data_IF_884737003465
#
_entry.id   IF_884737003465
#
_cell.length_a   1.000
_cell.length_b   1.000
_cell.length_c   1.000
_cell.angle_alpha   90.00
_cell.angle_beta   90.00
_cell.angle_gamma   90.00
#
_symmetry.space_group_name_H-M   'P 1'
#
loop_
_entity.id
_entity.type
_entity.pdbx_description
1 polymer ?
#
# COMPACT_ATOMS: atom_id res chain seq x y z
N UNK A 1 -10.06 -3.38 1.27
CA UNK A 1 -8.35 -3.34 0.72
C UNK A 1 -6.98 -4.43 1.75
N UNK A 2 -7.71 -4.80 2.82
CA UNK A 2 -7.22 -5.01 3.69
C UNK A 2 -6.95 -7.14 3.06
N UNK A 3 -7.69 -7.31 2.36
CA UNK A 3 -7.59 -9.14 2.07
C UNK A 3 -5.89 -9.17 1.40
N UNK A 4 -5.36 -8.44 0.42
CA UNK A 4 -4.35 -8.64 -0.15
C UNK A 4 -2.99 -8.40 0.92
N UNK A 5 -3.45 -7.55 1.47
CA UNK A 5 -1.68 -6.85 2.12
C UNK A 5 -1.85 -8.03 3.60
N UNK A 6 -2.92 -8.47 4.25
CA UNK A 6 -3.05 -10.37 4.60
C UNK A 6 -2.52 -11.36 4.23
N UNK A 7 -2.97 -11.64 2.99
CA UNK A 7 -2.40 -12.53 2.17
C UNK A 7 -0.61 -12.01 2.01
N UNK A 8 -0.30 -11.71 1.89
CA UNK A 8 0.77 -11.33 0.83
C UNK A 8 1.91 -11.16 2.37
N UNK A 9 1.87 -10.70 3.53
CA UNK A 9 2.36 -10.56 4.77
C UNK A 9 2.46 -12.40 5.35
N UNK A 10 1.61 -12.60 5.43
CA UNK A 10 1.36 -14.27 5.71
C UNK A 10 2.17 -15.12 4.99
N UNK A 11 2.51 -14.68 3.62
CA UNK A 11 3.23 -15.47 2.79
C UNK A 11 4.56 -15.27 2.83
N UNK A 12 4.86 -13.98 3.61
CA UNK A 12 6.15 -13.54 3.74
C UNK A 12 6.95 -13.67 5.60
N UNK A 13 6.15 -14.37 5.90
CA UNK A 13 6.45 -14.26 8.04
C UNK A 13 7.67 -14.32 8.10
N UNK A 14 8.57 -15.02 6.80
CA UNK A 14 10.01 -15.23 7.73
C UNK A 14 10.57 -13.84 7.20
N UNK A 15 10.38 -12.97 6.59
CA UNK A 15 11.29 -11.30 6.65
C UNK A 15 10.83 -10.79 7.74
N UNK A 16 9.26 -11.46 8.62
CA UNK A 16 8.91 -10.17 9.85
C UNK A 16 9.49 -10.98 11.40
N UNK A 17 11.06 -10.28 10.73
CA UNK A 17 12.25 -10.52 11.99
C UNK A 17 12.45 -9.45 12.31
N UNK A 18 13.25 -9.85 14.34
CA UNK A 18 13.96 -8.80 14.72
C UNK A 18 12.82 -7.71 15.05
N UNK A 19 13.04 -6.46 14.78
CA UNK A 19 12.59 -5.46 15.13
C UNK A 19 11.79 -4.92 13.94
N UNK A 20 10.74 -4.89 14.23
CA UNK A 20 9.82 -4.67 12.62
C UNK A 20 8.96 -3.24 12.80
N UNK A 21 9.15 -2.62 12.52
CA UNK A 21 8.83 -0.99 12.20
C UNK A 21 8.37 -0.89 10.95
N UNK A 22 6.80 -0.58 11.33
CA UNK A 22 5.29 -0.48 10.51
C UNK A 22 4.87 1.23 10.43
N UNK A 23 5.99 1.85 9.38
CA UNK A 23 5.65 3.20 8.99
C UNK A 23 3.79 3.43 8.83
N UNK A 24 3.34 4.13 9.30
CA UNK A 24 1.63 4.37 8.84
C UNK A 24 0.91 2.79 9.60
N UNK A 25 0.80 2.63 10.30
CA UNK A 25 0.93 1.68 11.22
C UNK A 25 -1.05 1.73 11.20
N UNK A 26 -1.45 2.52 11.07
CA UNK A 26 -2.96 2.26 11.04
C UNK A 26 -3.82 1.85 12.18
N UNK A 27 -4.56 0.76 11.69
CA UNK A 27 -5.35 -0.15 12.68
C UNK A 27 -3.85 -1.52 12.95
N UNK A 28 -2.88 -1.21 12.80
CA UNK A 28 -1.64 -2.49 13.23
C UNK A 28 -2.49 -3.63 12.83
N UNK A 29 -2.89 -3.74 11.60
CA UNK A 29 -2.94 -5.20 10.93
C UNK A 29 -1.83 -6.30 10.90
N UNK A 30 -0.22 -5.26 10.46
CA UNK A 30 0.53 -6.57 10.23
C UNK A 30 1.30 -7.11 11.82
N UNK A 31 0.85 -6.59 12.67
CA UNK A 31 1.24 -7.03 13.72
C UNK A 31 0.33 -8.38 14.49
N UNK A 32 -0.33 -8.30 13.69
CA UNK A 32 -0.95 -9.83 13.95
C UNK A 32 -0.52 -11.16 13.27
N UNK A 33 0.46 -10.95 12.27
CA UNK A 33 1.60 -12.08 11.99
C UNK A 33 2.84 -11.97 12.04
N UNK A 34 3.20 -11.21 13.12
CA UNK A 34 4.23 -10.81 13.99
C UNK A 34 4.39 -12.54 14.58
N UNK A 35 5.64 -12.62 14.58
CA UNK A 35 5.82 -13.83 15.45
C UNK A 35 6.56 -14.12 15.99
N UNK A 36 7.15 -15.55 17.00
CA UNK A 36 8.34 -15.87 17.72
C UNK A 36 9.19 -14.48 18.36
N UNK A 37 10.50 -14.16 18.78
CA UNK A 37 11.31 -13.32 19.40
C UNK A 37 11.00 -11.92 18.52
N UNK A 38 9.85 -11.64 17.49
CA UNK A 38 10.22 -10.38 17.08
C UNK A 38 9.24 -9.38 17.75
N UNK A 39 9.44 -7.99 17.33
CA UNK A 39 9.23 -7.27 18.01
C UNK A 39 8.35 -5.77 16.83
N UNK A 40 7.50 -5.63 17.33
CA UNK A 40 6.57 -4.66 16.16
C UNK A 40 6.85 -3.61 17.24
N UNK A 41 7.10 -2.45 16.13
CA UNK A 41 6.57 -1.00 16.56
C UNK A 41 6.13 -0.41 15.43
N UNK A 42 4.21 -0.34 15.70
CA UNK A 42 3.87 1.33 15.29
C UNK A 42 4.16 2.49 15.18
N UNK A 43 4.23 2.81 13.84
CA UNK A 43 4.65 4.54 13.78
C UNK A 43 3.43 4.91 13.01
N UNK A 44 3.17 6.09 13.29
CA UNK A 44 1.81 6.62 12.48
C UNK A 44 2.27 8.10 12.76
N UNK A 45 1.76 9.34 11.66
CA UNK A 45 1.86 10.29 11.37
C UNK A 45 0.36 11.30 12.20
N UNK A 46 0.71 12.07 13.31
CA UNK A 46 -0.69 12.61 14.61
C UNK A 46 -1.56 12.78 13.81
N UNK A 47 -1.44 13.30 12.75
CA UNK A 47 -3.09 13.98 11.84
C UNK A 47 -3.85 12.92 11.37
N UNK A 48 -3.04 11.98 10.90
CA UNK A 48 -3.59 10.57 10.28
C UNK A 48 -3.88 9.62 11.01
N UNK A 49 -3.19 9.26 12.00
CA UNK A 49 -3.60 8.22 13.24
C UNK A 49 -5.11 9.28 14.00
N UNK A 50 -4.58 9.97 14.34
CA UNK A 50 -5.58 10.61 15.05
C UNK A 50 -7.24 11.25 14.50
N UNK A 51 -7.08 12.25 13.31
CA UNK A 51 -8.15 12.60 12.85
C UNK A 51 -8.59 11.48 11.49
N UNK A 52 -8.02 10.73 11.00
CA UNK A 52 -8.45 9.72 9.78
C UNK A 52 -8.87 7.92 10.30
N UNK A 53 -8.04 7.98 10.73
CA UNK A 53 -7.88 6.38 11.20
C UNK A 53 -8.26 6.39 12.99
N UNK A 54 -8.45 6.83 13.89
CA UNK A 54 -8.97 7.06 14.83
C UNK A 54 -7.59 5.77 15.85
N UNK A 55 -6.47 5.39 15.41
CA UNK A 55 -5.70 4.76 15.49
C UNK A 55 -4.73 4.93 16.93
N UNK A 56 -4.39 4.06 17.33
CA UNK A 56 -3.01 4.21 18.44
C UNK A 56 -2.08 3.78 18.02
N UNK A 57 -0.75 4.52 17.18
CA UNK A 57 0.38 3.89 17.34
C UNK A 57 1.43 3.68 18.53
N UNK A 58 2.43 3.38 18.56
CA UNK A 58 3.50 3.25 19.52
C UNK A 58 4.07 4.61 19.76
N UNK A 59 4.21 4.95 18.71
CA UNK A 59 5.30 6.46 18.36
C UNK A 59 4.28 7.38 17.31
N UNK A 60 4.12 8.80 17.36
CA UNK A 60 4.04 9.49 16.78
C UNK A 60 4.92 10.45 15.88
N UNK A 61 5.40 10.15 14.66
CA UNK A 61 6.30 10.69 14.13
C UNK A 61 5.96 10.89 12.50
N UNK A 62 6.91 11.91 12.43
CA UNK A 62 7.01 11.89 10.87
C UNK A 62 7.99 10.55 9.83
N UNK A 63 7.21 10.07 8.99
CA UNK A 63 8.26 9.09 8.29
C UNK A 63 9.73 9.63 7.62
N UNK A 64 9.70 10.96 7.25
CA UNK A 64 10.02 11.51 7.18
C UNK A 64 11.55 11.94 7.40
N UNK A 65 11.37 11.88 9.24
CA UNK A 65 12.34 12.24 10.26
C UNK A 65 11.96 11.47 11.37
N UNK A 66 13.14 9.31 11.05
CA UNK A 66 12.45 9.02 11.92
C UNK A 66 13.72 9.10 13.66
N UNK A 67 12.43 8.61 14.95
CA UNK A 67 13.15 9.01 16.33
C UNK A 67 14.08 7.87 16.35
N UNK A 68 14.38 7.20 15.67
CA UNK A 68 15.39 5.48 15.65
C UNK A 68 17.01 5.76 15.56
N UNK A 69 17.24 5.53 15.93
CA UNK A 69 19.63 5.67 15.48
C UNK A 69 19.24 4.24 14.70
N UNK A 70 20.73 4.57 13.67
CA UNK A 70 21.18 4.05 13.01
C UNK A 70 20.64 2.62 12.65
N UNK A 71 20.96 1.41 11.78
CA UNK A 71 21.28 0.49 12.09
C UNK A 71 20.30 -0.52 13.04
N UNK A 72 18.99 -0.39 13.62
CA UNK A 72 18.84 -0.37 14.64
C UNK A 72 17.39 -1.29 14.35
N UNK A 73 16.87 -1.48 13.21
CA UNK A 73 15.57 -1.58 12.47
C UNK A 73 15.97 -2.79 11.41
N UNK A 74 15.12 -4.43 11.95
CA UNK A 74 15.78 -5.20 10.86
C UNK A 74 14.76 -5.29 9.87
N UNK A 75 13.67 -5.18 10.12
CA UNK A 75 12.40 -5.30 8.87
C UNK A 75 11.86 -3.63 9.28
N UNK A 76 11.60 -3.40 7.65
CA UNK A 76 10.52 -1.93 7.76
C UNK A 76 9.21 -2.22 6.82
N UNK A 77 7.83 -1.98 7.67
CA UNK A 77 7.10 -1.93 6.56
C UNK A 77 6.97 -0.57 5.91
N UNK A 78 6.08 -0.51 4.74
CA UNK A 78 5.65 0.47 4.27
C UNK A 78 4.35 0.12 3.42
N UNK A 79 2.97 0.12 4.13
CA UNK A 79 2.46 -0.22 3.17
C UNK A 79 1.41 0.53 3.16
N UNK A 80 1.13 1.15 1.60
CA UNK A 80 -0.13 2.12 1.19
C UNK A 80 0.41 3.38 1.90
N UNK A 81 1.82 4.03 2.26
CA UNK A 81 2.10 5.16 2.90
C UNK A 81 2.86 5.83 1.96
N UNK A 82 3.66 5.24 1.26
CA UNK A 82 4.76 6.06 0.11
C UNK A 82 4.22 7.33 -0.50
N UNK A 83 2.68 6.79 -1.04
CA UNK A 83 2.11 7.85 -2.20
C UNK A 83 1.47 9.02 -1.20
N UNK A 84 1.23 8.78 0.13
CA UNK A 84 1.19 9.87 1.10
C UNK A 84 2.29 10.80 1.53
N UNK A 85 3.36 10.89 1.10
CA UNK A 85 4.49 11.26 1.84
C UNK A 85 4.84 12.32 0.53
N UNK A 86 4.78 13.79 0.84
CA UNK A 86 5.50 14.56 -0.13
C UNK A 86 6.75 15.31 -0.37
N UNK A 87 7.24 14.15 0.77
CA UNK A 87 9.39 14.09 0.05
C UNK A 87 9.19 12.44 0.80
N UNK A 88 8.84 11.82 -0.60
CA UNK A 88 9.08 9.94 -0.59
C UNK A 88 10.68 9.82 -0.51
N UNK A 89 11.24 10.74 -1.14
CA UNK A 89 13.14 10.27 -0.97
C UNK A 89 13.76 10.46 0.09
N UNK A 90 13.32 11.63 1.03
CA UNK A 90 13.90 11.63 2.39
C UNK A 90 13.01 10.55 3.52
N UNK A 91 11.66 10.26 3.75
CA UNK A 91 11.35 8.62 3.60
C UNK A 91 12.29 7.78 3.57
N UNK A 92 12.22 7.45 1.76
CA UNK A 92 13.52 6.42 1.75
C UNK A 92 14.66 6.34 2.56
N UNK A 93 15.30 7.62 2.21
CA UNK A 93 16.61 7.82 3.11
C UNK A 93 16.56 7.59 4.99
N UNK A 94 15.54 7.65 5.18
CA UNK A 94 15.58 7.43 6.42
C UNK A 94 15.42 6.03 7.06
N UNK A 95 14.25 5.60 6.26
CA UNK A 95 14.73 3.95 6.35
C UNK A 95 15.66 3.35 6.06
N UNK A 96 16.71 3.66 5.02
CA UNK A 96 17.84 3.26 4.77
C UNK A 96 18.79 2.89 6.19
N UNK A 97 18.74 4.30 6.62
CA UNK A 97 19.46 4.62 7.75
C UNK A 97 19.40 4.19 8.88
N UNK A 98 18.10 3.98 9.15
CA UNK A 98 17.36 3.05 10.49
C UNK A 98 17.69 1.38 9.94
N UNK A 99 17.70 1.11 8.71
CA UNK A 99 17.72 -0.15 8.78
C UNK A 99 19.30 -1.16 9.43
N UNK A 100 19.04 -2.06 9.41
CA UNK A 100 20.54 -2.66 9.81
C UNK A 100 20.63 -3.51 8.73
N UNK A 101 22.43 -3.46 8.74
CA UNK A 101 22.94 -4.41 7.48
C UNK A 101 22.12 -5.85 6.96
N UNK A 102 21.91 -5.98 6.08
CA UNK A 102 20.56 -7.02 5.25
C UNK A 102 19.35 -6.93 5.96
N UNK A 103 19.00 -5.75 6.57
CA UNK A 103 17.41 -5.56 6.90
C UNK A 103 16.54 -5.22 5.71
N UNK A 104 15.49 -5.68 5.70
CA UNK A 104 14.45 -5.43 5.15
C UNK A 104 13.40 -4.31 4.85
N UNK A 105 13.20 -4.03 3.39
CA UNK A 105 11.73 -3.30 3.21
C UNK A 105 10.97 -3.78 2.84
N UNK A 106 9.55 -4.07 2.89
CA UNK A 106 8.45 -4.10 2.71
C UNK A 106 7.79 -2.83 2.15
N UNK A 107 7.56 -2.74 0.46
CA UNK A 107 6.80 -1.66 -0.03
C UNK A 107 5.50 -2.34 -0.06
N UNK A 108 4.48 -1.93 -0.15
CA UNK A 108 3.13 -1.66 -0.86
C UNK A 108 2.55 -0.21 -0.98
N UNK A 109 2.59 0.10 -2.68
CA UNK A 109 1.96 0.99 -3.47
C UNK A 109 0.94 1.19 -4.43
N UNK A 110 -0.28 1.85 -4.58
CA UNK A 110 -1.05 1.60 -5.72
C UNK A 110 -0.48 2.09 -7.20
N UNK A 111 -1.23 1.31 -7.86
CA UNK A 111 -0.69 2.23 -9.26
C UNK A 111 -1.56 2.61 -10.29
N UNK A 112 -2.69 2.10 -10.81
CA UNK A 112 -4.21 2.41 -10.69
C UNK A 112 -5.03 2.13 -9.98
N UNK A 113 -5.46 3.11 -9.27
CA UNK A 113 -6.30 3.67 -8.03
C UNK A 113 -6.94 5.29 -8.25
N UNK A 114 -8.28 5.46 -7.90
CA UNK A 114 -8.52 6.61 -7.74
C UNK A 114 -7.69 7.40 -6.61
N UNK A 115 -8.15 8.70 -6.86
CA UNK A 115 -7.62 9.64 -5.47
C UNK A 115 -8.28 9.15 -4.04
N UNK A 116 -7.75 8.47 -2.89
CA UNK A 116 -8.13 8.68 -1.93
C UNK A 116 -7.17 9.39 -0.62
N UNK A 117 -7.84 9.74 0.57
CA UNK A 117 -7.05 10.55 1.41
C UNK A 117 -6.84 11.93 1.02
N UNK A 118 -7.50 12.72 0.66
CA UNK A 118 -7.35 13.76 0.22
C UNK A 118 -6.93 14.62 1.15
N UNK A 119 -6.38 15.64 1.05
CA UNK A 119 -5.39 16.21 -0.05
C UNK A 119 -4.58 15.74 0.14
N UNK A 120 -4.04 14.50 0.59
CA UNK A 120 -2.91 14.09 1.16
C UNK A 120 -2.22 12.42 0.26
N UNK A 121 -2.91 12.45 -1.00
CA UNK A 121 -2.29 11.71 -1.96
C UNK A 121 -1.53 12.03 -3.20
N UNK A 122 -0.23 12.09 -3.26
CA UNK A 122 0.77 12.98 -3.93
C UNK A 122 0.96 12.18 -5.15
N UNK A 123 1.21 10.95 -4.92
CA UNK A 123 1.82 10.23 -6.04
C UNK A 123 1.15 8.90 -6.54
N UNK A 124 1.85 8.67 -7.62
CA UNK A 124 1.92 7.33 -8.33
C UNK A 124 3.26 6.72 -9.32
N UNK A 125 3.24 5.73 -8.92
CA UNK A 125 4.57 5.48 -9.68
C UNK A 125 4.33 4.52 -10.92
N UNK A 126 4.96 4.56 -11.86
CA UNK A 126 5.90 3.25 -12.78
C UNK A 126 6.55 2.17 -11.82
N UNK A 127 6.71 0.85 -12.01
CA UNK A 127 7.56 -0.23 -11.48
C UNK A 127 8.69 0.50 -12.06
N UNK A 128 9.34 0.78 -12.89
CA UNK A 128 10.34 1.66 -13.21
C UNK A 128 10.74 2.93 -12.28
N UNK A 129 9.69 3.96 -12.31
CA UNK A 129 9.55 5.02 -11.43
C UNK A 129 10.51 4.72 -10.23
N UNK A 130 9.35 3.56 -9.51
CA UNK A 130 9.35 3.01 -8.45
C UNK A 130 10.75 2.48 -7.86
N UNK A 131 11.45 1.76 -8.71
CA UNK A 131 12.58 0.77 -8.58
C UNK A 131 13.49 2.00 -8.53
N UNK A 132 14.15 2.79 -9.40
CA UNK A 132 14.77 3.72 -9.35
C UNK A 132 15.02 4.71 -7.92
N UNK A 133 13.39 4.99 -7.40
CA UNK A 133 13.18 5.98 -6.53
C UNK A 133 13.72 5.08 -5.20
N UNK A 134 13.70 3.86 -5.42
CA UNK A 134 14.22 3.56 -4.12
C UNK A 134 15.62 2.45 -4.31
N UNK A 135 16.27 2.19 -5.34
CA UNK A 135 17.78 2.34 -5.34
C UNK A 135 17.83 3.59 -5.49
N UNK A 136 17.85 4.48 -5.94
CA UNK A 136 18.66 5.83 -5.16
C UNK A 136 18.39 6.18 -3.89
N UNK A 137 18.26 5.70 -2.86
CA UNK A 137 18.42 5.68 -1.21
C UNK A 137 19.33 4.74 -1.07
N UNK A 138 19.78 4.15 -1.88
CA UNK A 138 20.96 2.91 -1.28
C UNK A 138 20.45 1.17 -1.31
N UNK A 139 19.39 1.18 -1.32
CA UNK A 139 18.38 -0.10 -1.43
C UNK A 139 18.62 -0.67 -2.28
N UNK A 140 18.93 -2.02 -2.15
CA UNK A 140 18.74 -2.82 -3.86
C UNK A 140 17.39 -3.74 -3.50
N UNK A 141 16.32 -3.60 -4.48
CA UNK A 141 15.29 -3.98 -4.94
C UNK A 141 15.57 -5.40 -5.27
N UNK A 142 14.84 -6.90 -4.71
CA UNK A 142 15.17 -7.94 -4.93
C UNK A 142 13.88 -8.81 -5.24
N UNK A 143 12.84 -8.37 -5.28
CA UNK A 143 11.59 -8.80 -5.54
C UNK A 143 10.65 -7.44 -5.96
N UNK A 144 9.56 -7.59 -7.00
CA UNK A 144 8.52 -6.72 -7.09
C UNK A 144 7.78 -7.75 -7.68
N UNK A 145 6.41 -7.15 -7.66
CA UNK A 145 5.27 -7.88 -7.60
C UNK A 145 4.49 -7.03 -8.57
N UNK A 146 3.70 -6.73 -10.05
CA UNK A 146 2.69 -6.36 -9.94
C UNK A 146 1.13 -6.97 -9.70
N UNK A 147 0.39 -6.58 -8.85
CA UNK A 147 -0.96 -7.25 -8.52
C UNK A 147 -2.07 -6.16 -9.14
N UNK A 148 -2.93 -8.08 -9.19
CA UNK A 148 -3.94 -7.47 -10.60
C UNK A 148 -4.00 -7.72 -11.76
N UNK A 149 -4.57 -8.47 -12.15
CA UNK A 149 -4.85 -8.81 -13.83
C UNK A 149 -5.34 -7.28 -14.58
N UNK A 150 -5.39 -7.08 -15.54
CA UNK A 150 -5.80 -5.73 -16.41
C UNK A 150 -7.18 -5.78 -16.80
N UNK A 151 -7.85 -6.65 -16.56
CA UNK A 151 -9.11 -6.87 -16.80
C UNK A 151 -10.25 -6.76 -15.85
N UNK A 152 -9.23 -7.54 -14.45
CA UNK A 152 -9.98 -7.03 -13.06
C UNK A 152 -9.29 -5.63 -12.77
N UNK A 153 -8.78 -5.10 -12.74
CA UNK A 153 -8.68 -4.03 -12.93
C UNK A 153 -9.13 -2.88 -13.05
N UNK A 154 -9.44 -3.09 -14.77
CA UNK A 154 -10.83 -2.09 -15.04
C UNK A 154 -11.66 -2.57 -14.61
N UNK A 155 -12.07 -3.57 -13.95
CA UNK A 155 -13.53 -3.79 -13.77
C UNK A 155 -14.03 -3.04 -12.29
N UNK A 156 -12.73 -3.11 -11.27
CA UNK A 156 -12.97 -2.31 -9.89
C UNK A 156 -12.74 -0.79 -10.66
N UNK A 157 -11.92 -0.06 -11.24
CA UNK A 157 -12.00 1.36 -11.83
C UNK A 157 -13.83 1.51 -12.09
N UNK A 158 -14.19 0.59 -13.23
CA UNK A 158 -15.38 0.60 -13.83
C UNK A 158 -16.43 0.67 -12.14
N UNK A 159 -16.57 -0.27 -11.34
CA UNK A 159 -17.13 -0.29 -10.28
C UNK A 159 -16.80 0.73 -9.37
N UNK A 160 -15.76 1.23 -9.12
CA UNK A 160 -15.29 2.41 -7.93
C UNK A 160 -16.30 3.55 -8.82
N UNK A 161 -15.73 4.06 -9.84
CA UNK A 161 -16.67 4.93 -10.44
C UNK A 161 -18.27 5.11 -10.55
N UNK A 162 -18.58 3.88 -10.97
CA UNK A 162 -20.30 4.18 -10.89
C UNK A 162 -20.69 4.06 -9.40
N UNK A 163 -19.59 3.68 -8.22
CA UNK A 163 -20.32 3.77 -7.02
C UNK A 163 -19.70 5.63 -6.65
N UNK A 164 -18.97 5.91 -7.19
CA UNK A 164 -18.21 7.37 -6.76
C UNK A 164 -19.67 8.44 -7.59
N UNK A 165 -20.01 7.96 -8.67
CA UNK A 165 -21.05 8.80 -9.58
C UNK A 165 -22.41 8.51 -8.36
N UNK A 166 -22.60 7.57 -8.11
CA UNK A 166 -24.24 7.11 -7.26
C UNK A 166 -24.26 8.38 -5.85
N UNK A 167 -23.28 7.98 -5.02
CA UNK A 167 -22.92 9.31 -4.20
C UNK A 167 -22.59 10.38 -4.60
N UNK A 168 -22.33 11.03 -5.26
CA UNK A 168 -22.05 12.20 -6.42
C UNK A 168 -23.36 13.18 -7.05
N UNK A 169 -23.86 11.94 -7.76
CA UNK A 169 -25.63 11.80 -7.74
C UNK A 169 -26.57 12.35 -6.33
N UNK A 170 -26.10 11.58 -5.09
CA UNK A 170 -27.04 11.67 -4.25
C UNK A 170 -26.89 13.22 -3.37
N UNK A 171 -25.68 13.30 -3.63
CA UNK A 171 -25.08 14.90 -2.45
C UNK A 171 -25.70 16.01 -3.75
N UNK A 172 -26.08 16.08 -4.92
CA UNK A 172 -26.43 17.11 -5.84
C UNK A 172 -27.75 16.58 -6.11
N UNK A 173 -28.38 15.81 -5.85
CA UNK A 173 -30.05 15.02 -5.84
C UNK A 173 -30.17 15.71 -7.40
N UNK A 174 -28.91 14.77 -8.50
CA UNK A 174 -29.55 14.99 -9.90
C UNK A 174 -29.99 13.89 -10.31
N UNK A 175 -30.06 12.97 -11.65
CA UNK A 175 -31.00 11.79 -11.80
C UNK A 175 -29.90 10.90 -11.95
N UNK A 176 -28.62 10.89 -12.09
CA UNK A 176 -28.12 9.96 -11.58
C UNK A 176 -28.27 8.87 -10.03
N UNK A 177 -28.99 9.78 -9.44
CA UNK A 177 -29.49 9.08 -8.40
C UNK A 177 -30.01 7.18 -8.66
N UNK A 178 -30.67 7.56 -9.87
CA UNK A 178 -31.41 6.39 -10.58
C UNK A 178 -30.65 5.09 -10.78
N UNK A 179 -29.15 5.42 -11.22
CA UNK A 179 -28.25 4.24 -10.70
C UNK A 179 -28.66 3.21 -9.35
N UNK A 180 -28.92 3.77 -8.34
CA UNK A 180 -29.04 2.89 -7.17
C UNK A 180 -29.87 1.54 -7.22
N UNK A 181 -30.76 1.58 -8.30
CA UNK A 181 -31.78 0.59 -8.40
C UNK A 181 -31.01 -0.84 -9.45
N UNK A 182 -29.60 0.29 -10.44
CA UNK A 182 -28.85 -0.95 -11.23
C UNK A 182 -27.39 -1.14 -10.32
N UNK A 183 -27.41 -0.90 -9.66
CA UNK A 183 -25.42 -0.90 -8.93
C UNK A 183 -25.91 -2.39 -8.48
N UNK A 184 -26.73 -2.84 -7.48
CA UNK A 184 -27.00 -4.23 -7.26
C UNK A 184 -26.77 -5.27 -8.05
N UNK A 185 -27.50 -5.21 -9.69
CA UNK A 185 -27.01 -5.91 -10.31
C UNK A 185 -26.04 -5.99 -11.41
N UNK A 186 -25.44 -4.55 -11.50
CA UNK A 186 -24.65 -4.20 -12.21
C UNK A 186 -23.32 -4.86 -11.37
N UNK A 187 -23.02 -4.57 -10.45
CA UNK A 187 -21.70 -4.63 -10.01
C UNK A 187 -20.77 -6.09 -10.06
N UNK A 188 -21.87 -7.21 -9.31
CA UNK A 188 -21.71 -8.45 -9.65
C UNK A 188 -22.14 -9.01 -10.82
N UNK A 189 -22.75 -8.30 -11.95
CA UNK A 189 -22.06 -8.82 -13.48
C UNK A 189 -21.23 -8.35 -13.86
N UNK A 190 -20.40 -7.07 -14.01
CA UNK A 190 -19.14 -6.80 -14.29
C UNK A 190 -17.84 -7.48 -13.38
N UNK A 191 -17.97 -8.17 -11.94
CA UNK A 191 -17.10 -8.58 -11.23
C UNK A 191 -17.29 -10.24 -11.93
N UNK A 192 -18.47 -11.17 -12.24
CA UNK A 192 -18.55 -12.12 -12.83
C UNK A 192 -17.66 -12.19 -14.47
N UNK A 193 -17.77 -11.06 -15.09
CA UNK A 193 -17.37 -10.75 -16.33
C UNK A 193 -15.89 -10.75 -16.46
N UNK A 194 -15.49 -9.99 -15.69
CA UNK A 194 -13.83 -9.99 -15.05
C UNK A 194 -13.63 -10.95 -14.66
N UNK A 195 -14.14 -11.98 -13.89
CA UNK A 195 -13.32 -12.87 -13.54
C UNK A 195 -13.33 -13.82 -14.56
N UNK A 196 -14.28 -14.07 -15.12
CA UNK A 196 -14.62 -14.89 -16.30
C UNK A 196 -13.55 -14.54 -17.40
N UNK A 197 -13.20 -13.63 -18.06
CA UNK A 197 -12.42 -13.02 -18.99
C UNK A 197 -10.83 -13.19 -18.00
N UNK A 198 -10.92 -12.93 -16.71
CA UNK A 198 -9.31 -13.10 -16.05
C UNK A 198 -8.89 -14.66 -15.90
N UNK A 199 -9.51 -15.77 -16.46
CA UNK A 199 -9.90 -16.94 -16.18
C UNK A 199 -9.21 -17.23 -17.46
N UNK A 200 -9.50 -17.35 -18.46
CA UNK A 200 -9.29 -17.23 -19.97
C UNK A 200 -7.65 -16.31 -20.69
N UNK A 201 -7.97 -15.43 -19.93
CA UNK A 201 -6.73 -14.25 -21.06
C UNK A 201 -5.45 -14.14 -19.78
N UNK A 202 -4.21 -14.32 -20.60
CA UNK A 202 -3.23 -14.75 -19.88
C UNK A 202 -2.70 -13.60 -18.90
N UNK A 203 -2.00 -13.69 -17.74
CA UNK A 203 -1.38 -12.87 -16.49
C UNK A 203 -0.62 -11.74 -17.15
N UNK A 204 -0.63 -10.24 -17.11
CA UNK A 204 0.07 -9.22 -18.20
C UNK A 204 0.04 -8.44 -17.03
N UNK A 205 1.17 -7.72 -16.96
CA UNK A 205 1.87 -6.72 -15.77
C UNK A 205 1.29 -4.92 -16.78
N UNK A 206 0.78 -5.00 -17.62
CA UNK A 206 0.57 -3.45 -18.46
C UNK A 206 -0.42 -3.12 -17.19
N UNK A 207 -1.45 -3.54 -16.50
CA UNK A 207 -2.45 -2.39 -15.77
C UNK A 207 -2.37 -2.90 -14.51
N UNK A 208 -1.49 -3.45 -13.42
CA UNK A 208 -1.99 -3.32 -12.35
C UNK A 208 -2.76 -2.49 -11.09
N UNK A 209 -3.47 -2.96 -10.10
CA UNK A 209 -4.22 -2.16 -9.44
C UNK A 209 -3.02 -1.37 -8.61
N UNK A 210 -1.49 -2.18 -7.96
CA UNK A 210 -0.69 -1.81 -6.87
C UNK A 210 0.62 -2.67 -7.60
N UNK A 211 2.11 -1.96 -7.06
CA UNK A 211 2.88 -2.75 -6.86
C UNK A 211 3.20 -3.38 -5.12
N UNK A 212 3.97 -4.43 -5.30
CA UNK A 212 4.43 -4.83 -4.33
C UNK A 212 5.96 -5.20 -4.41
N UNK A 213 7.07 -4.88 -3.29
CA UNK A 213 8.12 -4.65 -3.58
C UNK A 213 9.21 -4.94 -2.18
N UNK A 214 10.25 -5.62 -2.39
CA UNK A 214 11.14 -6.38 -1.18
C UNK A 214 12.37 -5.75 -1.56
N UNK A 215 12.87 -4.48 -0.97
CA UNK A 215 14.33 -4.15 -1.07
C UNK A 215 14.83 -4.31 0.09
N UNK A 216 16.41 -4.29 0.36
CA UNK A 216 17.46 -4.92 1.01
C UNK A 216 18.38 -3.60 1.12
N UNK A 217 19.01 -3.64 2.58
CA UNK A 217 20.49 -2.76 2.80
C UNK A 217 21.47 -3.61 2.72
N UNK A 218 22.21 -4.06 1.78
CA UNK A 218 22.96 -4.77 1.41
C UNK A 218 24.30 -4.16 2.26
N UNK A 219 25.07 -5.61 2.33
CA UNK A 219 26.77 -5.02 3.04
C UNK A 219 27.00 -3.92 1.98
N UNK A 220 27.76 -2.66 3.29
CA UNK A 220 29.16 -2.21 2.00
C UNK A 220 30.17 -2.80 1.23
#
# INVERSE_FOLDING_TARGET
MSCGKTTDLKEKKELLKGVVLDLGCGNRLPERFITGSARYIGLDYYYTATELYHSRPDIYANAECLPFADNTIDTVLLLDVLEHLPGPENCLREIYRVLATGGSLIIHVPFIYPIHDAPLDYHRWTQFGLRNLIEKSGLTVRSETALGKPIITAGLMMNLSMCKTLINSMEKLNPGILLVFFLPLLIPLINLACYLLAYITPADKFMPFKYHVIAFKDAA
#
